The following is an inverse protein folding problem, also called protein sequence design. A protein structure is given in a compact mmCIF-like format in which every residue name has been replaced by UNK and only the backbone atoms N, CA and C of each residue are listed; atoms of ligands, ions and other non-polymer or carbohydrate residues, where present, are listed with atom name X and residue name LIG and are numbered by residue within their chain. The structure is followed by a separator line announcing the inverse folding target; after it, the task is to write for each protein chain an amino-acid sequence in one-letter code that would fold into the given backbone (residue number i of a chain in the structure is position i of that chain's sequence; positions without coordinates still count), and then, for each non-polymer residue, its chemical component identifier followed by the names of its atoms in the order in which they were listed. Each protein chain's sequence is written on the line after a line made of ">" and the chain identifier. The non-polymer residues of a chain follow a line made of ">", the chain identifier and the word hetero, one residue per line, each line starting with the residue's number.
data_IF_988497151437
#
_entry.id   IF_988497151437
#
_cell.length_a   1.000
_cell.length_b   1.000
_cell.length_c   1.000
_cell.angle_alpha   90.00
_cell.angle_beta   90.00
_cell.angle_gamma   90.00
#
_symmetry.space_group_name_H-M   'P 1'
#
loop_
_entity.id
_entity.type
_entity.pdbx_description
1 polymer ?
#
# COMPACT_ATOMS: atom_id res chain seq x y z
N UNK A 1 13.40 11.72 6.88
CA UNK A 1 12.49 11.19 7.01
C UNK A 1 12.74 9.39 7.91
N UNK A 2 12.49 8.81 8.74
CA UNK A 2 12.55 7.85 9.65
C UNK A 2 12.05 7.00 9.59
N UNK A 3 12.36 5.14 9.99
CA UNK A 3 12.06 4.63 9.67
C UNK A 3 11.00 3.99 10.53
N UNK A 4 10.31 5.11 11.41
CA UNK A 4 8.69 4.53 11.75
C UNK A 4 7.94 5.46 11.35
N UNK A 5 8.60 6.72 10.24
CA UNK A 5 7.68 7.57 9.68
C UNK A 5 7.30 6.04 7.92
N UNK A 6 8.31 6.11 7.25
CA UNK A 6 8.46 5.13 6.48
C UNK A 6 7.32 3.88 7.23
N UNK A 7 7.57 3.20 7.97
CA UNK A 7 6.14 2.56 8.53
C UNK A 7 4.88 2.54 8.20
N UNK A 8 4.68 4.05 9.13
CA UNK A 8 3.65 4.66 8.72
C UNK A 8 3.30 5.02 7.58
N UNK A 9 3.93 5.17 6.88
CA UNK A 9 3.07 5.57 5.49
C UNK A 9 3.07 4.11 4.41
N UNK A 10 4.08 2.94 4.75
CA UNK A 10 3.43 1.37 4.22
C UNK A 10 2.06 1.00 5.17
N UNK A 11 1.66 1.15 5.93
CA UNK A 11 0.60 0.96 6.50
C UNK A 11 -0.48 2.08 6.39
N UNK A 12 -0.52 3.20 5.98
CA UNK A 12 -1.59 4.08 5.89
C UNK A 12 -1.78 4.30 4.07
N UNK A 13 -0.95 3.52 3.29
CA UNK A 13 -1.36 3.19 2.03
C UNK A 13 -1.58 1.45 1.61
N UNK A 14 -1.07 1.28 2.57
CA UNK A 14 -1.56 -0.45 2.70
C UNK A 14 -3.61 -0.64 2.99
N UNK A 15 -3.76 0.49 4.39
CA UNK A 15 -5.29 0.72 4.53
C UNK A 15 -6.48 1.25 3.07
N UNK A 16 -5.38 2.27 2.16
CA UNK A 16 -6.18 2.35 0.59
C UNK A 16 -5.91 1.82 -0.02
N UNK A 17 -5.12 0.68 -0.25
CA UNK A 17 -5.01 -0.07 -1.19
C UNK A 17 -6.35 -1.56 -1.03
N UNK A 18 -6.31 -1.50 0.25
CA UNK A 18 -7.75 -2.83 0.91
C UNK A 18 -8.81 -1.73 0.38
N UNK A 19 -8.86 -0.74 0.61
CA UNK A 19 -10.08 0.08 0.50
C UNK A 19 -10.79 -0.04 -1.14
N UNK A 20 -9.88 0.35 -1.78
CA UNK A 20 -9.74 0.07 -2.98
C UNK A 20 -10.14 -1.37 -3.46
N UNK A 21 -9.17 -2.11 -2.94
CA UNK A 21 -9.60 -3.48 -3.40
C UNK A 21 -10.92 -4.03 -3.07
N UNK A 22 -11.32 -3.61 -2.04
CA UNK A 22 -12.92 -3.78 -1.25
C UNK A 22 -13.95 -3.33 -2.18
N UNK A 23 -13.96 -2.18 -2.60
CA UNK A 23 -14.74 -0.94 -2.97
C UNK A 23 -14.93 -1.95 -4.60
N UNK A 24 -13.46 -2.18 -5.35
CA UNK A 24 -13.53 -2.71 -6.66
C UNK A 24 -14.17 -3.90 -6.60
N UNK A 25 -13.99 -4.62 -5.61
CA UNK A 25 -14.81 -6.03 -5.59
C UNK A 25 -16.47 -5.96 -5.57
N UNK A 26 -17.16 -4.98 -4.77
CA UNK A 26 -18.21 -4.37 -4.47
C UNK A 26 -18.94 -4.13 -5.72
N UNK A 27 -18.06 -3.36 -6.62
CA UNK A 27 -18.85 -2.79 -8.17
C UNK A 27 -18.58 -4.13 -8.84
N UNK A 28 -17.43 -5.04 -9.29
CA UNK A 28 -17.35 -6.26 -10.11
C UNK A 28 -18.78 -7.35 -9.85
N UNK A 29 -19.23 -7.13 -8.73
CA UNK A 29 -20.53 -7.63 -8.35
C UNK A 29 -21.77 -7.13 -8.64
N UNK A 30 -21.72 -5.53 -8.50
CA UNK A 30 -22.63 -4.93 -8.79
C UNK A 30 -23.45 -4.53 -10.26
N UNK A 31 -24.06 -3.79 -10.93
CA UNK A 31 -24.54 -3.32 -12.35
C UNK A 31 -23.51 -2.22 -12.28
N UNK A 32 -22.41 -1.56 -11.54
CA UNK A 32 -21.55 -0.60 -12.53
C UNK A 32 -19.92 -0.97 -12.51
N UNK A 33 -20.18 -2.34 -13.24
CA UNK A 33 -18.60 -2.96 -13.03
C UNK A 33 -17.72 -2.14 -13.64
N UNK A 34 -18.14 -1.29 -14.79
CA UNK A 34 -17.45 -0.56 -14.91
C UNK A 34 -15.71 0.50 -14.34
N UNK A 35 -17.15 0.36 -12.66
CA UNK A 35 -15.95 1.14 -12.20
C UNK A 35 -14.80 0.26 -11.31
N UNK A 36 -15.38 -0.93 -11.45
CA UNK A 36 -14.58 -1.92 -10.84
C UNK A 36 -12.64 -1.61 -11.81
N UNK A 37 -12.76 -1.52 -12.44
CA UNK A 37 -11.30 -1.80 -13.14
C UNK A 37 -10.66 -0.39 -12.42
N UNK A 38 -10.67 0.58 -12.75
CA UNK A 38 -10.36 1.77 -11.91
C UNK A 38 -9.75 1.73 -10.55
N UNK A 39 -10.84 1.56 -9.96
CA UNK A 39 -10.47 1.09 -8.67
C UNK A 39 -9.49 0.23 -8.35
N UNK A 40 -9.65 -0.68 -9.06
CA UNK A 40 -8.53 -2.06 -8.97
C UNK A 40 -7.24 -1.63 -8.84
N UNK A 41 -6.87 -0.87 -10.36
CA UNK A 41 -5.83 -0.21 -10.64
C UNK A 41 -5.32 0.40 -9.81
N UNK A 42 -6.10 1.42 -8.91
CA UNK A 42 -5.44 2.39 -7.90
C UNK A 42 -5.36 1.98 -6.50
N UNK A 43 -5.83 0.71 -6.48
CA UNK A 43 -5.43 -0.04 -5.17
C UNK A 43 -3.94 -1.15 -5.50
N UNK A 44 -4.30 -1.51 -6.63
CA UNK A 44 -2.58 -2.08 -6.74
C UNK A 44 -1.79 -0.89 -6.94
N UNK A 45 -2.05 0.52 -6.94
CA UNK A 45 -1.03 1.45 -7.16
C UNK A 45 -0.50 1.55 -5.18
N UNK A 46 -1.41 1.89 -4.96
CA UNK A 46 -1.09 1.62 -3.46
C UNK A 46 -0.45 1.05 -2.49
N UNK A 47 -0.72 -0.37 -3.24
CA UNK A 47 -0.08 -1.51 -2.80
C UNK A 47 1.71 -1.74 -2.80
N UNK A 48 1.90 -0.99 -4.18
CA UNK A 48 2.95 -0.83 -4.59
C UNK A 48 3.61 0.20 -3.49
N UNK A 49 3.33 1.47 -3.50
CA UNK A 49 3.26 2.62 -2.40
C UNK A 49 3.89 1.81 -0.66
N UNK A 50 3.28 0.97 -0.57
CA UNK A 50 3.21 0.50 0.83
C UNK A 50 4.11 -0.76 0.86
N UNK A 51 4.80 -1.13 -0.28
CA UNK A 51 5.53 -1.99 -0.50
C UNK A 51 6.64 -1.70 -0.40
N UNK A 52 6.69 -0.46 -1.59
CA UNK A 52 8.29 1.02 -1.90
C UNK A 52 8.31 0.86 -0.23
N UNK A 53 7.53 1.91 0.79
CA UNK A 53 7.76 2.38 2.03
C UNK A 53 8.48 1.19 3.03
N UNK A 54 7.70 -0.05 2.71
CA UNK A 54 8.25 -1.18 4.02
C UNK A 54 9.96 -1.86 3.43
N UNK A 55 10.03 -1.55 2.25
CA UNK A 55 11.61 -2.00 1.86
C UNK A 55 12.49 -0.94 2.05
N UNK A 56 12.20 0.23 1.94
CA UNK A 56 12.41 1.55 2.64
C UNK A 56 13.11 1.66 4.25
N UNK A 57 12.05 1.02 4.87
CA UNK A 57 12.30 0.93 6.34
C UNK A 57 13.28 -0.60 6.76
N UNK A 58 12.95 -1.53 6.11
CA UNK A 58 13.59 -2.58 6.28
C UNK A 58 15.12 -2.54 5.59
N UNK A 59 15.52 -1.77 4.62
CA UNK A 59 17.09 -1.35 4.28
C UNK A 59 17.92 -0.28 5.43
N UNK A 60 16.65 0.71 6.19
CA UNK A 60 17.02 1.38 7.49
C UNK A 60 17.28 0.74 8.64
N UNK A 61 16.49 -0.84 8.75
CA UNK A 61 16.80 -1.17 9.87
C UNK A 61 18.45 -2.12 9.56
N UNK A 62 18.78 -2.67 8.79
CA UNK A 62 20.29 -3.47 8.40
C UNK A 62 21.11 -2.26 8.70
N UNK A 63 21.30 -1.03 8.18
CA UNK A 63 22.52 -0.33 8.32
C UNK A 63 22.24 0.33 9.90
N UNK A 64 21.31 0.14 10.58
CA UNK A 64 21.01 0.65 12.30
C UNK A 64 21.76 -0.98 13.14
N UNK A 65 21.68 -2.25 12.25
CA UNK A 65 22.00 -3.20 12.70
C UNK A 65 23.90 -3.47 12.57
N UNK A 66 24.26 -3.03 11.74
CA UNK A 66 25.86 -2.62 11.10
C UNK A 66 26.75 -1.62 11.85
N UNK A 67 26.14 -0.94 12.54
CA UNK A 67 27.00 -0.22 13.64
C UNK A 67 27.06 0.00 14.82
N UNK A 68 26.70 -2.01 15.47
CA UNK A 68 26.92 -2.10 16.86
C UNK A 68 27.82 -3.41 16.78
#
# INVERSE_FOLDING_TARGET
>A
MDRTKHIALADDALTRAERLAGDAERYAQGTEREKAIPLAAAGALWADIARTHAAIAAAMATTEATHV
#
